data_IF_751226108456
#
_entry.id   IF_751226108456
#
_cell.length_a   1.000
_cell.length_b   1.000
_cell.length_c   1.000
_cell.angle_alpha   90.00
_cell.angle_beta   90.00
_cell.angle_gamma   90.00
#
_symmetry.space_group_name_H-M   'P 1'
#
loop_
_entity.id
_entity.type
_entity.pdbx_description
1 polymer ?
#
# COMPACT_ATOMS: atom_id res chain seq x y z
N UNK A 1 -3.54 -7.27 -17.34
CA UNK A 1 -3.32 -6.52 -18.71
C UNK A 1 -2.20 -7.38 -19.67
N UNK A 2 -1.21 -7.84 -19.59
CA UNK A 2 -0.18 -8.50 -20.84
C UNK A 2 -0.62 -9.84 -21.05
N UNK A 3 -1.01 -10.88 -20.00
CA UNK A 3 -1.88 -11.59 -20.78
C UNK A 3 -3.00 -11.47 -21.93
N UNK A 4 -3.98 -10.68 -21.52
CA UNK A 4 -5.32 -10.17 -22.33
C UNK A 4 -4.93 -9.03 -23.77
N UNK A 5 -3.86 -8.40 -23.38
CA UNK A 5 -3.20 -7.72 -24.69
C UNK A 5 -2.49 -8.89 -25.67
N UNK A 6 -2.05 -9.96 -24.66
CA UNK A 6 -1.05 -11.06 -25.70
C UNK A 6 -2.50 -11.94 -26.51
N UNK A 7 -3.73 -11.71 -25.84
CA UNK A 7 -4.83 -12.69 -26.45
C UNK A 7 -4.51 -14.05 -25.36
N UNK A 8 -3.92 -14.11 -24.31
CA UNK A 8 -3.84 -15.35 -23.91
C UNK A 8 -5.29 -15.50 -22.86
N UNK A 9 -5.63 -16.49 -23.36
CA UNK A 9 -7.44 -16.92 -22.66
C UNK A 9 -7.05 -18.03 -21.46
N UNK A 10 -6.06 -18.93 -21.74
CA UNK A 10 -6.01 -20.30 -21.57
C UNK A 10 -4.29 -20.29 -20.67
N UNK A 11 -4.31 -21.21 -20.03
CA UNK A 11 -3.06 -21.70 -19.61
C UNK A 11 -2.86 -22.88 -20.31
N UNK A 12 -1.69 -23.22 -20.84
CA UNK A 12 -1.12 -23.86 -21.52
C UNK A 12 -1.04 -25.23 -20.56
N UNK A 13 0.04 -24.83 -19.62
CA UNK A 13 0.05 -26.00 -18.85
C UNK A 13 -0.92 -25.58 -17.10
N UNK A 14 -2.01 -26.51 -17.24
CA UNK A 14 -3.07 -26.42 -16.07
C UNK A 14 -2.60 -27.14 -15.21
N UNK A 15 -1.38 -28.55 -15.49
CA UNK A 15 -1.52 -29.45 -14.17
C UNK A 15 -0.10 -29.68 -13.96
N UNK A 16 0.58 -28.47 -13.87
CA UNK A 16 1.99 -28.29 -13.65
C UNK A 16 1.87 -27.60 -12.00
N UNK A 17 2.75 -28.43 -10.99
CA UNK A 17 3.40 -27.93 -9.54
C UNK A 17 2.73 -26.51 -9.31
N UNK A 18 1.92 -26.13 -8.52
CA UNK A 18 1.88 -24.65 -8.02
C UNK A 18 2.32 -24.79 -6.79
N UNK A 19 2.00 -23.39 -6.27
CA UNK A 19 2.76 -22.75 -4.70
C UNK A 19 1.81 -23.61 -3.90
N UNK A 20 2.35 -24.64 -2.76
CA UNK A 20 1.49 -24.93 -1.65
C UNK A 20 1.77 -23.91 -0.64
N UNK A 21 2.15 -22.89 -0.65
CA UNK A 21 2.67 -21.58 0.59
C UNK A 21 1.25 -21.07 0.42
N UNK A 22 0.66 -21.44 1.77
CA UNK A 22 -0.71 -20.36 2.44
C UNK A 22 -0.33 -18.53 1.93
N UNK A 23 -1.01 -18.02 1.84
CA UNK A 23 -1.81 -16.89 1.64
C UNK A 23 -1.20 -16.05 2.80
N UNK A 24 -0.13 -15.44 3.18
CA UNK A 24 0.46 -14.81 3.92
C UNK A 24 -0.58 -13.22 4.29
N UNK A 25 -1.66 -13.79 5.71
CA UNK A 25 -2.31 -12.18 5.85
C UNK A 25 -1.52 -11.69 6.88
N UNK A 26 -0.36 -12.10 7.58
CA UNK A 26 -0.54 -11.68 9.01
C UNK A 26 -0.30 -10.64 9.56
N UNK A 27 0.10 -9.39 8.26
CA UNK A 27 0.12 -7.78 8.06
C UNK A 27 -1.46 -7.58 8.23
N UNK A 28 -1.02 -6.05 9.03
CA UNK A 28 -2.62 -5.31 8.35
C UNK A 28 -2.33 -4.05 7.25
N UNK A 29 -1.32 -4.37 6.67
CA UNK A 29 -0.80 -3.91 5.46
C UNK A 29 -0.66 -4.07 4.07
N UNK A 30 -0.15 -5.37 3.71
CA UNK A 30 0.23 -5.88 2.86
C UNK A 30 -0.35 -7.62 3.10
N UNK A 31 -0.94 -8.32 2.11
CA UNK A 31 -1.17 -9.32 1.34
C UNK A 31 -0.43 -10.27 0.39
N UNK A 32 0.13 -11.54 0.81
CA UNK A 32 1.10 -12.11 -0.34
C UNK A 32 0.72 -13.37 -0.22
N UNK A 33 0.11 -13.30 -2.08
CA UNK A 33 -0.42 -14.63 -2.64
C UNK A 33 0.79 -15.36 -3.35
N UNK A 34 1.24 -16.09 -2.76
CA UNK A 34 2.39 -17.13 -3.15
C UNK A 34 2.04 -17.97 -5.19
N UNK A 35 1.16 -17.89 -5.05
CA UNK A 35 0.47 -18.88 -6.03
C UNK A 35 0.64 -17.93 -7.29
N UNK A 36 0.38 -16.42 -7.18
CA UNK A 36 0.24 -15.63 -8.05
C UNK A 36 2.09 -15.07 -8.73
N UNK A 37 3.26 -15.34 -8.05
CA UNK A 37 4.41 -14.97 -7.86
C UNK A 37 4.81 -15.70 -8.92
N UNK A 38 5.04 -14.83 -10.25
CA UNK A 38 6.15 -15.54 -11.28
C UNK A 38 7.23 -15.47 -11.01
N UNK A 39 8.16 -14.68 -9.93
CA UNK A 39 9.50 -14.95 -9.23
C UNK A 39 10.38 -13.92 -10.10
N UNK A 40 9.40 -12.72 -10.64
CA UNK A 40 10.17 -11.65 -11.57
C UNK A 40 11.16 -10.83 -10.84
N UNK A 41 11.16 -11.05 -9.41
CA UNK A 41 12.14 -10.23 -8.78
C UNK A 41 12.31 -8.97 -8.64
N UNK A 42 11.15 -8.06 -8.96
CA UNK A 42 10.96 -6.66 -8.94
C UNK A 42 10.82 -6.25 -7.65
N UNK A 43 9.94 -6.50 -6.90
CA UNK A 43 9.55 -6.73 -5.53
C UNK A 43 11.21 -6.37 -4.56
N UNK A 44 11.61 -7.55 -4.68
CA UNK A 44 13.31 -8.01 -4.25
C UNK A 44 14.02 -7.06 -4.54
N UNK A 45 14.10 -6.10 -5.50
CA UNK A 45 14.80 -5.31 -6.28
C UNK A 45 14.77 -4.12 -5.37
N UNK A 46 13.76 -3.70 -5.46
CA UNK A 46 12.74 -2.26 -4.76
C UNK A 46 12.83 -2.41 -3.24
N UNK A 47 12.82 -3.37 -2.56
CA UNK A 47 12.70 -3.68 -1.48
C UNK A 47 14.59 -3.46 -1.07
N UNK A 48 15.49 -3.40 -1.68
CA UNK A 48 17.01 -4.09 -1.37
C UNK A 48 17.18 -2.97 -1.64
N UNK A 49 17.35 -2.24 -3.54
CA UNK A 49 18.51 -1.56 -3.96
C UNK A 49 17.61 -0.08 -3.72
N UNK A 50 16.27 0.18 -3.86
CA UNK A 50 16.16 1.32 -3.52
C UNK A 50 15.44 1.88 -2.70
N UNK A 51 15.17 1.20 -1.35
CA UNK A 51 14.29 1.08 -0.31
C UNK A 51 15.67 0.88 1.02
N UNK A 52 16.35 -0.06 0.18
CA UNK A 52 17.74 -0.38 1.18
C UNK A 52 17.42 -0.67 2.48
N UNK A 53 16.07 -1.73 2.48
CA UNK A 53 15.25 -2.35 3.31
C UNK A 53 15.33 -3.82 3.72
N UNK A 54 15.82 -4.31 2.53
CA UNK A 54 16.54 -6.14 2.76
C UNK A 54 15.56 -6.70 2.93
N UNK A 55 14.32 -6.57 3.14
CA UNK A 55 12.87 -7.48 3.71
C UNK A 55 12.30 -8.72 2.77
N UNK A 56 12.84 -8.54 1.60
CA UNK A 56 12.55 -9.97 0.54
C UNK A 56 13.44 -10.38 -0.06
N UNK A 57 13.88 -11.60 -0.29
CA UNK A 57 14.75 -12.54 -0.84
C UNK A 57 14.45 -13.88 -1.62
N UNK A 58 14.79 -14.04 -2.65
CA UNK A 58 15.01 -15.10 -3.14
C UNK A 58 15.26 -16.15 -2.37
N UNK A 59 14.38 -16.98 -1.73
CA UNK A 59 15.21 -18.53 -1.10
C UNK A 59 15.34 -19.35 -1.87
N UNK A 60 15.56 -20.76 -0.91
CA UNK A 60 15.61 -22.02 -1.63
C UNK A 60 16.08 -22.27 -3.03
N UNK A 61 16.14 -23.20 -3.80
CA UNK A 61 16.73 -23.50 -5.46
C UNK A 61 15.71 -24.23 -6.19
N UNK A 62 15.52 -24.07 -7.53
CA UNK A 62 14.24 -24.98 -8.49
C UNK A 62 12.95 -25.11 -8.19
N UNK A 63 12.27 -25.86 -8.16
CA UNK A 63 10.99 -25.66 -8.17
C UNK A 63 10.49 -25.09 -6.84
N UNK A 64 11.71 -25.36 -5.51
CA UNK A 64 11.19 -24.78 -4.25
C UNK A 64 11.12 -23.57 -4.04
N UNK A 65 11.71 -22.95 -5.30
CA UNK A 65 12.19 -21.18 -5.22
C UNK A 65 11.05 -20.26 -5.17
N UNK A 66 10.95 -19.14 -3.98
CA UNK A 66 10.60 -18.48 -3.76
C UNK A 66 11.17 -17.09 -3.30
N UNK A 67 10.23 -16.27 -3.40
CA UNK A 67 10.52 -14.75 -2.85
C UNK A 67 9.69 -14.61 -1.20
N UNK A 68 10.60 -14.58 -0.53
CA UNK A 68 10.62 -14.45 0.87
C UNK A 68 10.58 -13.67 1.95
N UNK A 69 10.62 -14.10 3.49
CA UNK A 69 11.65 -13.18 4.43
C UNK A 69 12.63 -13.85 4.68
N UNK A 70 13.72 -13.46 5.41
CA UNK A 70 14.28 -14.01 6.30
C UNK A 70 13.74 -14.70 7.34
N UNK A 71 14.57 -16.32 7.21
CA UNK A 71 13.79 -17.66 7.50
C UNK A 71 12.14 -17.92 7.31
N UNK A 72 11.82 -17.13 6.19
CA UNK A 72 10.44 -17.49 5.96
C UNK A 72 9.44 -17.29 6.57
N UNK A 73 9.80 -16.39 7.89
CA UNK A 73 8.89 -16.09 9.31
C UNK A 73 8.06 -15.08 8.43
N UNK A 74 6.31 -14.77 9.28
CA UNK A 74 5.45 -14.08 8.71
C UNK A 74 6.33 -12.45 8.37
N UNK A 75 5.52 -12.15 7.19
CA UNK A 75 5.43 -11.23 6.57
C UNK A 75 5.44 -9.96 8.28
N UNK A 76 4.71 -9.85 9.17
CA UNK A 76 4.24 -9.16 10.63
C UNK A 76 5.65 -8.77 11.15
N UNK A 77 6.68 -10.01 11.23
CA UNK A 77 7.39 -10.26 12.12
C UNK A 77 8.88 -10.05 11.65
N UNK A 78 8.93 -9.07 10.46
CA UNK A 78 10.18 -8.45 9.80
C UNK A 78 10.44 -7.02 10.15
N UNK A 79 11.97 -6.62 9.86
CA UNK A 79 12.20 -5.59 10.02
C UNK A 79 11.45 -4.55 9.04
N UNK A 80 10.08 -4.43 8.64
CA UNK A 80 9.67 -3.55 7.32
C UNK A 80 9.14 -2.32 8.29
N UNK A 81 9.42 -1.00 7.65
CA UNK A 81 8.57 0.35 7.18
C UNK A 81 7.16 0.10 6.72
N UNK A 82 6.31 -1.08 6.31
CA UNK A 82 5.26 -1.39 5.89
C UNK A 82 4.93 0.32 4.16
N UNK A 83 5.81 0.65 3.69
CA UNK A 83 5.89 1.33 2.78
C UNK A 83 5.01 1.14 1.24
N UNK A 84 4.75 -0.13 1.29
CA UNK A 84 4.23 -0.50 -0.32
C UNK A 84 4.52 -0.70 -1.40
N UNK A 85 6.18 -0.35 -1.44
CA UNK A 85 7.06 -0.44 -2.85
C UNK A 85 6.63 -1.20 -3.50
N UNK A 86 7.27 -2.28 -2.35
CA UNK A 86 6.73 -3.66 -3.15
C UNK A 86 5.71 -4.06 -3.80
N UNK A 87 4.12 -3.87 -3.59
CA UNK A 87 2.95 -3.72 -4.30
C UNK A 87 2.91 -3.17 -5.68
N UNK A 88 3.24 -1.95 -5.71
CA UNK A 88 3.21 -1.03 -6.64
C UNK A 88 4.01 -1.41 -7.90
N UNK A 89 5.38 -2.01 -7.56
CA UNK A 89 6.12 -2.94 -8.61
C UNK A 89 5.63 -4.07 -8.96
N UNK A 90 4.37 -5.26 -7.92
CA UNK A 90 4.27 -6.38 -8.33
C UNK A 90 3.48 -6.74 -9.51
N UNK A 91 3.97 -7.33 -10.75
CA UNK A 91 3.15 -6.89 -12.18
C UNK A 91 1.63 -7.88 -12.09
N UNK A 92 1.54 -8.61 -10.92
CA UNK A 92 0.63 -10.23 -11.20
C UNK A 92 -0.08 -9.73 -9.80
N UNK A 93 0.06 -8.76 -8.97
CA UNK A 93 -0.94 -9.00 -8.02
C UNK A 93 -0.62 -10.15 -6.88
N UNK A 94 0.89 -10.31 -6.80
CA UNK A 94 1.03 -11.43 -6.05
C UNK A 94 1.50 -10.38 -4.29
N UNK A 95 1.67 -9.40 -4.47
CA UNK A 95 1.60 -8.42 -3.53
C UNK A 95 0.51 -7.57 -3.73
N UNK A 96 -0.47 -7.09 -2.58
CA UNK A 96 -1.47 -6.19 -2.70
C UNK A 96 -1.71 -5.34 -0.97
N UNK A 97 -2.15 -4.82 -1.22
CA UNK A 97 -2.34 -3.90 -0.05
C UNK A 97 -3.71 -4.71 0.73
N UNK A 98 -3.52 -4.57 1.97
CA UNK A 98 -4.84 -5.12 2.85
C UNK A 98 -6.31 -4.46 2.58
N UNK A 99 -7.42 -5.09 1.58
CA UNK A 99 -8.43 -4.42 1.40
C UNK A 99 -9.53 -4.23 2.50
N UNK A 100 -9.58 -2.56 2.72
CA UNK A 100 -10.23 -2.69 3.91
C UNK A 100 -11.71 -2.02 3.16
N UNK A 101 -12.11 -2.29 2.08
CA UNK A 101 -13.79 -1.89 1.13
C UNK A 101 -14.41 -2.09 1.70
N UNK A 102 -14.60 -3.33 1.87
CA UNK A 102 -15.76 -4.42 2.96
C UNK A 102 -15.88 -3.86 4.08
N UNK A 103 -15.09 -2.98 5.24
CA UNK A 103 -15.02 -2.58 6.36
C UNK A 103 -15.97 -0.99 5.84
N UNK A 104 -15.42 -0.14 5.31
CA UNK A 104 -16.18 1.10 4.76
C UNK A 104 -17.57 1.04 4.24
N UNK A 105 -17.69 -0.26 3.56
CA UNK A 105 -19.44 -0.39 3.31
C UNK A 105 -19.58 -0.88 4.32
N UNK A 106 -19.44 -1.59 5.22
CA UNK A 106 -20.32 -1.71 6.24
C UNK A 106 -20.33 -0.01 7.48
N UNK A 107 -19.40 0.11 7.43
CA UNK A 107 -19.18 1.56 8.23
C UNK A 107 -20.22 2.17 7.07
N UNK A 108 -20.73 2.39 6.29
CA UNK A 108 -21.62 3.31 5.18
C UNK A 108 -23.00 3.06 5.58
N UNK A 109 -22.92 1.72 5.94
CA UNK A 109 -24.87 0.91 5.86
C UNK A 109 -25.38 0.88 6.78
N UNK A 110 -24.68 1.15 8.04
CA UNK A 110 -25.07 1.74 9.27
C UNK A 110 -25.74 2.73 9.64
N UNK A 111 -26.75 2.94 10.06
CA UNK A 111 -27.59 4.37 10.41
C UNK A 111 -27.32 4.98 12.02
N UNK A 112 -26.97 4.06 13.14
CA UNK A 112 -26.77 4.43 14.17
C UNK A 112 -25.73 5.68 14.67
N UNK A 113 -24.90 5.80 13.75
CA UNK A 113 -23.78 6.63 13.99
C UNK A 113 -23.11 7.75 12.98
N UNK A 114 -23.16 9.08 12.47
CA UNK A 114 -22.37 9.65 11.57
C UNK A 114 -21.29 8.67 11.18
N UNK A 115 -21.06 8.99 9.87
CA UNK A 115 -19.51 8.00 8.92
C UNK A 115 -18.66 9.42 8.34
N UNK A 116 -17.60 9.46 8.72
CA UNK A 116 -16.47 10.65 8.60
C UNK A 116 -15.96 9.71 7.92
N UNK A 117 -14.71 10.39 6.71
CA UNK A 117 -13.96 10.14 6.32
C UNK A 117 -12.83 11.39 6.09
N UNK A 118 -11.40 10.83 5.86
CA UNK A 118 -10.43 11.46 6.14
C UNK A 118 -9.45 11.61 4.92
N UNK A 119 -9.49 12.36 3.98
CA UNK A 119 -8.28 12.35 3.11
C UNK A 119 -6.93 12.74 3.33
N UNK A 120 -6.13 11.64 2.39
CA UNK A 120 -4.64 12.15 2.66
C UNK A 120 -4.24 13.40 1.60
N UNK A 121 -3.38 14.07 1.90
CA UNK A 121 -2.69 15.31 1.21
C UNK A 121 -2.67 14.58 -0.51
N UNK A 122 -2.10 13.47 -0.28
CA UNK A 122 -1.71 13.13 -1.90
C UNK A 122 -3.08 12.59 -2.75
N UNK A 123 -3.79 12.21 -2.51
CA UNK A 123 -4.77 11.75 -2.45
C UNK A 123 -5.63 12.46 -3.71
N UNK A 124 -5.69 14.01 -3.30
CA UNK A 124 -6.46 14.67 -4.30
C UNK A 124 -5.81 14.92 -5.92
N UNK A 125 -4.12 14.76 -5.94
CA UNK A 125 -3.97 14.73 -7.26
C UNK A 125 -3.65 13.51 -8.00
N UNK A 126 -3.52 12.21 -7.19
CA UNK A 126 -3.34 11.18 -7.56
C UNK A 126 -4.47 10.35 -8.02
N UNK A 127 -5.70 10.52 -7.77
CA UNK A 127 -7.04 9.80 -7.52
C UNK A 127 -7.56 10.55 -9.09
N UNK A 128 -7.10 11.54 -9.64
CA UNK A 128 -7.24 11.42 -11.26
C UNK A 128 -7.10 10.65 -12.27
N UNK A 129 -5.79 10.21 -11.93
CA UNK A 129 -5.11 9.37 -12.83
C UNK A 129 -5.89 8.07 -13.18
N UNK A 130 -6.24 7.55 -12.29
CA UNK A 130 -7.28 6.71 -12.37
C UNK A 130 -8.84 6.73 -13.43
N UNK A 131 -9.00 8.31 -13.23
CA UNK A 131 -10.35 8.60 -14.43
C UNK A 131 -10.08 9.09 -15.55
N UNK A 132 -8.57 9.16 -15.47
CA UNK A 132 -8.04 9.45 -17.12
C UNK A 132 -7.67 10.95 -16.97
N UNK A 133 -7.46 11.38 -16.01
CA UNK A 133 -6.81 12.81 -15.89
C UNK A 133 -5.60 13.04 -16.15
N UNK A 134 -5.09 13.63 -16.51
CA UNK A 134 -3.88 14.06 -16.91
C UNK A 134 -2.76 14.52 -15.10
N UNK A 135 -1.41 13.37 -15.15
CA UNK A 135 -0.72 13.25 -13.84
C UNK A 135 -0.62 14.68 -13.26
N UNK A 136 -0.77 14.88 -12.33
CA UNK A 136 -0.62 16.33 -11.32
C UNK A 136 -2.06 16.94 -11.41
N UNK A 137 -3.01 16.29 -11.86
CA UNK A 137 -4.56 17.55 -12.03
C UNK A 137 -5.13 17.16 -10.45
N UNK A 138 -5.52 18.58 -10.24
CA UNK A 138 -6.27 18.86 -8.99
C UNK A 138 -7.54 18.04 -8.59
N UNK A 139 -8.21 17.39 -7.73
CA UNK A 139 -9.10 16.61 -7.91
C UNK A 139 -10.19 16.83 -7.10
N UNK A 140 -9.59 17.74 -6.03
CA UNK A 140 -10.44 18.15 -4.69
C UNK A 140 -11.76 17.89 -5.04
N UNK A 141 -12.54 18.90 -5.33
CA UNK A 141 -13.71 19.28 -5.23
C UNK A 141 -14.65 17.75 -5.84
N UNK A 142 -13.70 17.39 -7.27
CA UNK A 142 -14.51 16.05 -7.57
C UNK A 142 -14.23 15.14 -6.31
N UNK A 143 -13.24 14.66 -5.90
CA UNK A 143 -12.99 13.73 -4.62
C UNK A 143 -13.89 14.24 -2.86
N UNK A 144 -14.41 15.29 -3.15
CA UNK A 144 -15.21 15.73 -1.69
C UNK A 144 -16.60 15.44 -2.17
N UNK A 145 -17.04 16.01 -3.49
CA UNK A 145 -18.57 15.58 -3.97
C UNK A 145 -18.67 14.09 -4.16
N UNK A 146 -17.76 13.39 -4.83
CA UNK A 146 -17.73 11.87 -4.64
C UNK A 146 -18.01 10.78 -3.45
N UNK A 147 -17.15 11.62 -2.50
CA UNK A 147 -17.29 10.70 -1.08
C UNK A 147 -18.61 11.21 -0.18
N UNK A 148 -19.44 12.36 -0.85
CA UNK A 148 -20.84 12.56 -0.41
C UNK A 148 -21.95 12.02 -1.31
N UNK A 149 -21.20 11.80 -2.43
CA UNK A 149 -22.55 10.64 -3.00
C UNK A 149 -22.04 9.35 -2.55
N UNK A 150 -21.30 8.58 -2.25
CA UNK A 150 -21.08 7.84 -1.33
C UNK A 150 -22.18 7.65 -0.25
N UNK A 151 -22.06 8.52 0.47
CA UNK A 151 -22.64 8.23 2.02
C UNK A 151 -22.12 8.93 2.84
N UNK A 152 -21.03 9.55 2.56
CA UNK A 152 -20.49 10.02 4.23
C UNK A 152 -21.11 11.53 4.69
N UNK A 153 -21.21 11.30 5.93
CA UNK A 153 -21.73 12.97 6.36
C UNK A 153 -21.13 13.76 7.03
N UNK A 154 -19.75 13.27 6.53
CA UNK A 154 -18.67 14.30 7.03
C UNK A 154 -17.22 14.25 6.39
N UNK A 155 -16.30 14.93 5.24
CA UNK A 155 -15.45 14.81 4.49
C UNK A 155 -14.14 15.68 5.25
N UNK A 156 -13.22 14.58 5.86
CA UNK A 156 -12.45 15.66 6.54
C UNK A 156 -11.21 15.80 5.87
N UNK A 157 -9.82 16.68 5.51
CA UNK A 157 -9.08 17.02 4.96
C UNK A 157 -7.81 16.70 5.40
N UNK A 158 -6.72 15.58 5.44
CA UNK A 158 -6.08 15.71 6.58
C UNK A 158 -4.89 16.68 7.27
N UNK A 159 -4.26 17.38 6.02
CA UNK A 159 -4.14 18.77 5.88
C UNK A 159 -4.51 19.58 7.15
N UNK A 160 -5.46 19.70 7.41
CA UNK A 160 -5.84 20.27 8.92
C UNK A 160 -5.09 19.87 10.11
N UNK A 161 -5.41 18.12 10.16
CA UNK A 161 -4.39 18.07 10.91
C UNK A 161 -2.67 17.86 10.57
N UNK A 162 -2.29 17.79 9.62
CA UNK A 162 -1.19 18.50 9.19
C UNK A 162 -0.03 19.65 10.21
N UNK A 163 -1.45 20.72 9.70
CA UNK A 163 -0.84 22.42 10.44
C UNK A 163 -0.84 21.78 11.87
N UNK A 164 -1.67 21.18 12.63
CA UNK A 164 -1.82 21.12 13.90
C UNK A 164 -0.25 20.44 13.97
N UNK A 165 -0.13 19.14 13.24
CA UNK A 165 1.46 18.54 13.94
C UNK A 165 2.44 19.42 13.47
N UNK A 166 2.65 20.48 12.39
CA UNK A 166 3.47 21.81 12.52
C UNK A 166 3.73 22.50 13.40
N UNK A 167 2.55 23.06 14.17
CA UNK A 167 2.47 23.84 15.11
C UNK A 167 2.85 23.66 16.29
N UNK A 168 2.93 21.94 16.37
CA UNK A 168 3.68 21.30 17.46
C UNK A 168 5.48 21.03 17.17
N UNK A 169 5.25 20.26 15.86
CA UNK A 169 6.97 20.51 15.71
C UNK A 169 7.42 21.57 15.83
N UNK A 170 7.39 22.65 15.14
CA UNK A 170 8.05 23.88 15.35
C UNK A 170 8.12 24.24 16.68
N UNK A 171 6.92 24.57 17.52
CA UNK A 171 6.96 24.36 19.06
C UNK A 171 8.11 23.82 19.75
N UNK A 172 8.01 22.07 19.12
CA UNK A 172 9.43 21.21 19.97
C UNK A 172 10.81 21.66 19.53
N UNK A 173 10.47 21.97 18.25
CA UNK A 173 12.59 22.86 17.47
C UNK A 173 12.83 23.74 17.78
N UNK A 174 11.94 24.52 18.36
CA UNK A 174 12.11 25.91 18.74
C UNK A 174 13.21 26.13 20.06
N UNK A 175 11.88 25.12 20.80
CA UNK A 175 12.17 24.76 22.65
C UNK A 175 13.88 24.09 22.48
N UNK A 176 13.43 23.04 21.95
CA UNK A 176 14.99 22.15 21.73
C UNK A 176 16.24 23.16 21.19
N UNK A 177 15.47 24.17 20.14
CA UNK A 177 16.89 24.83 19.76
C UNK A 177 17.88 25.89 20.63
N UNK A 178 16.95 26.49 21.22
CA UNK A 178 17.37 27.55 22.07
C UNK A 178 17.52 26.81 23.46
N UNK A 179 17.34 26.07 23.82
CA UNK A 179 18.07 25.22 25.06
C UNK A 179 19.39 24.78 24.77
N UNK A 180 19.27 24.93 23.42
CA UNK A 180 20.71 24.32 23.03
C UNK A 180 20.70 22.37 23.38
N UNK A 181 19.52 21.65 23.27
CA UNK A 181 19.42 20.54 23.47
C UNK A 181 19.76 19.76 22.22
N UNK A 182 19.57 18.23 22.13
CA UNK A 182 20.07 17.54 21.14
C UNK A 182 19.63 17.72 20.06
N UNK A 183 20.01 18.02 18.88
CA UNK A 183 19.89 17.98 17.90
C UNK A 183 20.20 17.05 16.84
N UNK A 184 19.00 16.83 15.11
CA UNK A 184 19.94 15.73 14.89
C UNK A 184 20.94 16.56 14.04
N UNK A 185 22.27 15.88 13.84
CA UNK A 185 23.54 16.36 13.41
C UNK A 185 23.51 16.00 11.75
#
# INVERSE_FOLDING_TARGET
DIAADLGIRNVRFSDGDQSSVPVDTSTKSIVKDHAKCILCRRCETMCNEVQTVGALSGINRGFGTEVSTFYGVDLADTNRTFCGQCISVCPTGALIEKDNTAEAWAALGQKEKPVMVQTAPAVRVGLGEEFGLDPGSISTGKMVAALKALGFDYVFDTNFAADLTIMEEANEFVNRFVKGEKLPR
#
